data_IF_110286790296
#
_entry.id   IF_110286790296
#
_cell.length_a   1.000
_cell.length_b   1.000
_cell.length_c   1.000
_cell.angle_alpha   90.00
_cell.angle_beta   90.00
_cell.angle_gamma   90.00
#
_symmetry.space_group_name_H-M   'P 1'
#
loop_
_entity.id
_entity.type
_entity.pdbx_description
1 polymer ?
#
# COMPACT_ATOMS: atom_id res chain seq x y z
N UNK A 1 -31.33 -12.76 -29.43
CA UNK A 1 -32.05 -12.62 -28.25
C UNK A 1 -31.53 -13.68 -27.56
N UNK A 2 -30.48 -14.05 -26.68
CA UNK A 2 -30.60 -15.17 -26.31
C UNK A 2 -31.03 -15.36 -24.87
N UNK A 3 -32.33 -16.08 -24.73
CA UNK A 3 -33.03 -16.68 -23.55
C UNK A 3 -32.15 -17.05 -22.26
N UNK A 4 -31.84 -16.44 -21.16
CA UNK A 4 -30.74 -17.35 -20.29
C UNK A 4 -32.47 -17.83 -19.66
N UNK A 5 -31.88 -19.53 -18.59
CA UNK A 5 -32.75 -19.97 -18.11
C UNK A 5 -33.29 -19.66 -16.80
N UNK A 6 -33.10 -18.82 -16.48
CA UNK A 6 -33.64 -18.26 -15.04
C UNK A 6 -34.90 -17.94 -14.59
N UNK A 7 -35.47 -18.96 -13.89
CA UNK A 7 -36.72 -19.01 -13.03
C UNK A 7 -37.27 -17.60 -12.58
N UNK A 8 -37.76 -16.75 -13.37
CA UNK A 8 -38.87 -15.46 -13.14
C UNK A 8 -38.05 -14.60 -12.33
N UNK A 9 -36.74 -15.11 -12.14
CA UNK A 9 -35.96 -14.04 -10.97
C UNK A 9 -35.28 -12.89 -11.46
N UNK A 10 -35.66 -11.23 -11.58
CA UNK A 10 -35.12 -10.69 -12.08
C UNK A 10 -33.54 -10.10 -11.65
N UNK A 11 -32.43 -10.44 -12.23
CA UNK A 11 -31.13 -10.01 -11.82
C UNK A 11 -30.58 -8.43 -11.68
N UNK A 12 -30.59 -7.65 -10.51
CA UNK A 12 -29.16 -6.53 -10.97
C UNK A 12 -28.25 -6.66 -12.66
N UNK A 13 -28.55 -5.29 -12.96
CA UNK A 13 -27.57 -5.56 -14.23
C UNK A 13 -25.87 -5.19 -14.21
N UNK A 14 -25.52 -5.39 -14.45
CA UNK A 14 -23.64 -6.23 -14.44
C UNK A 14 -23.19 -5.13 -16.20
N UNK A 15 -23.00 -3.60 -15.87
CA UNK A 15 -22.46 -3.46 -16.68
C UNK A 15 -21.23 -2.99 -16.20
N UNK A 16 -19.81 -3.43 -17.28
CA UNK A 16 -18.55 -3.97 -16.74
C UNK A 16 -17.95 -2.34 -17.90
N UNK A 17 -18.68 -1.75 -18.76
CA UNK A 17 -18.05 -0.56 -19.20
C UNK A 17 -19.01 1.05 -18.39
N UNK A 18 -19.09 0.52 -17.07
CA UNK A 18 -19.91 1.61 -16.10
C UNK A 18 -18.67 2.57 -16.00
N UNK A 19 -18.09 3.94 -16.33
CA UNK A 19 -17.67 4.57 -16.07
C UNK A 19 -17.82 5.23 -14.48
N UNK A 20 -16.51 5.16 -13.78
CA UNK A 20 -16.57 5.72 -12.42
C UNK A 20 -14.90 6.76 -12.32
N UNK A 21 -14.98 7.39 -11.70
CA UNK A 21 -14.54 8.11 -11.26
C UNK A 21 -13.98 8.07 -9.73
N UNK A 22 -11.96 7.76 -9.39
CA UNK A 22 -12.17 7.22 -8.31
C UNK A 22 -11.98 8.54 -7.62
N UNK A 23 -12.86 8.52 -6.06
CA UNK A 23 -12.46 9.53 -5.09
C UNK A 23 -11.61 10.74 -5.51
N UNK A 24 -11.43 12.16 -5.65
CA UNK A 24 -10.56 13.07 -6.03
C UNK A 24 -9.39 12.83 -4.53
N UNK A 25 -10.11 12.24 -3.22
CA UNK A 25 -8.81 12.18 -2.17
C UNK A 25 -9.04 10.58 -2.02
N UNK A 26 -7.55 10.35 -1.74
CA UNK A 26 -7.07 9.15 -1.44
C UNK A 26 -7.31 8.65 0.30
N UNK A 27 -8.14 9.62 1.07
CA UNK A 27 -8.83 9.30 2.12
C UNK A 27 -10.50 8.41 1.89
N UNK A 28 -10.58 9.14 0.87
CA UNK A 28 -11.77 8.74 0.68
C UNK A 28 -12.16 7.05 -0.27
N UNK A 29 -10.79 6.81 -0.64
CA UNK A 29 -10.79 5.42 -1.79
C UNK A 29 -10.90 4.19 -0.67
N UNK A 30 -11.02 4.12 0.38
CA UNK A 30 -11.67 2.85 1.20
C UNK A 30 -12.35 3.26 2.54
N UNK A 31 -13.15 2.55 3.20
CA UNK A 31 -13.95 2.70 3.68
C UNK A 31 -13.61 2.76 5.60
N UNK A 32 -14.40 3.92 6.49
CA UNK A 32 -13.75 4.26 7.24
C UNK A 32 -13.61 3.22 8.39
N UNK A 33 -12.23 3.44 9.08
CA UNK A 33 -11.96 1.91 9.90
C UNK A 33 -10.97 1.44 9.31
N UNK A 34 -10.81 1.31 8.04
CA UNK A 34 -9.76 0.26 7.04
C UNK A 34 -8.74 -0.06 7.47
N UNK A 35 -8.42 -0.80 7.70
CA UNK A 35 -6.77 -1.40 8.34
C UNK A 35 -5.18 -0.21 7.61
N UNK A 36 -5.46 -0.18 6.32
CA UNK A 36 -4.64 0.42 6.23
C UNK A 36 -4.13 1.99 6.45
N UNK A 37 -5.73 2.48 7.22
CA UNK A 37 -5.40 3.81 7.49
C UNK A 37 -5.33 3.66 9.04
N UNK A 38 -5.08 2.75 9.76
CA UNK A 38 -5.06 2.34 11.07
C UNK A 38 -3.41 1.88 11.26
N UNK A 39 -2.57 1.09 9.99
CA UNK A 39 -1.34 1.07 9.73
C UNK A 39 -0.40 2.23 9.59
N UNK A 40 -1.28 3.16 8.64
CA UNK A 40 -0.49 4.67 8.64
C UNK A 40 -0.50 5.61 9.95
N UNK A 41 -1.46 5.73 10.68
CA UNK A 41 -1.76 6.01 11.79
C UNK A 41 -0.09 6.14 13.14
N UNK A 42 -0.88 4.60 13.04
CA UNK A 42 0.67 3.91 13.86
C UNK A 42 2.15 4.11 13.77
N UNK A 43 2.36 3.86 12.12
CA UNK A 43 3.88 4.43 11.88
C UNK A 43 4.10 5.40 11.79
N UNK A 44 2.93 6.76 11.84
CA UNK A 44 3.42 8.09 12.15
C UNK A 44 3.60 8.37 13.49
N UNK A 45 3.41 7.44 14.39
CA UNK A 45 4.20 7.31 16.17
C UNK A 45 4.78 7.05 16.50
N UNK A 46 5.46 5.97 15.10
CA UNK A 46 6.69 5.26 15.30
C UNK A 46 7.93 6.21 15.55
N UNK A 47 9.04 5.86 16.67
CA UNK A 47 10.47 6.84 16.41
C UNK A 47 11.38 6.03 15.25
N UNK A 48 11.25 7.00 14.19
CA UNK A 48 11.93 6.34 12.67
C UNK A 48 13.52 6.90 12.71
N UNK A 49 14.03 7.77 13.57
CA UNK A 49 14.80 8.82 13.42
C UNK A 49 16.04 7.94 12.84
N UNK A 50 16.77 6.80 13.50
CA UNK A 50 17.67 6.12 13.06
C UNK A 50 17.15 5.85 11.15
N UNK A 51 16.02 5.14 11.19
CA UNK A 51 15.92 4.94 9.95
C UNK A 51 16.30 6.02 9.12
N UNK A 52 15.37 7.22 9.13
CA UNK A 52 15.64 8.77 8.47
C UNK A 52 17.49 9.12 8.34
N UNK A 53 17.79 8.76 9.42
CA UNK A 53 19.45 9.49 9.58
C UNK A 53 20.33 8.07 8.86
N UNK A 54 20.15 7.25 8.34
CA UNK A 54 20.64 6.20 7.53
C UNK A 54 20.80 6.99 6.22
N UNK A 55 19.78 8.46 5.74
CA UNK A 55 19.97 8.94 4.21
C UNK A 55 20.57 10.16 4.36
N UNK A 56 22.26 9.81 4.80
CA UNK A 56 22.64 11.31 4.79
C UNK A 56 23.69 10.42 3.34
N UNK A 57 23.73 12.27 2.55
CA UNK A 57 24.08 12.29 1.30
C UNK A 57 23.94 13.57 0.89
N UNK A 58 24.80 13.95 -0.35
CA UNK A 58 24.90 15.01 -1.11
C UNK A 58 23.87 15.09 -2.16
N UNK A 59 22.27 14.42 -1.76
CA UNK A 59 21.23 14.58 -2.69
C UNK A 59 21.10 14.65 -4.13
N UNK A 60 22.31 13.47 -4.74
CA UNK A 60 22.99 13.47 -5.97
C UNK A 60 21.61 11.48 -6.01
N UNK A 61 21.48 12.23 -7.29
CA UNK A 61 20.46 10.60 -7.77
C UNK A 61 19.02 11.09 -7.55
N UNK A 62 18.36 9.94 -7.70
CA UNK A 62 16.92 9.63 -7.47
C UNK A 62 16.38 10.20 -6.12
N UNK A 63 15.69 10.37 -5.39
CA UNK A 63 15.19 10.77 -4.23
C UNK A 63 14.88 9.65 -3.27
N UNK A 64 14.75 9.11 -2.49
CA UNK A 64 13.96 7.98 -2.07
C UNK A 64 13.24 8.20 -1.42
N UNK A 65 12.04 7.17 -1.45
CA UNK A 65 10.86 6.54 -0.93
C UNK A 65 10.49 7.76 0.36
N UNK A 66 9.72 7.91 1.27
CA UNK A 66 9.72 8.28 1.99
C UNK A 66 9.76 7.30 3.34
N UNK A 67 10.88 6.62 3.94
CA UNK A 67 10.52 5.78 4.99
C UNK A 67 9.47 5.65 6.03
N UNK A 68 8.69 6.68 6.23
CA UNK A 68 7.40 5.94 7.05
C UNK A 68 6.58 4.96 5.97
N UNK A 69 6.27 5.55 4.74
CA UNK A 69 5.30 5.40 3.72
C UNK A 69 5.76 3.69 3.39
N UNK A 70 7.51 3.32 3.05
CA UNK A 70 8.08 2.09 3.29
C UNK A 70 7.95 1.40 4.34
N UNK A 71 7.69 1.70 5.69
CA UNK A 71 7.33 0.99 6.77
C UNK A 71 6.11 0.47 6.85
N UNK A 72 5.06 1.49 6.69
CA UNK A 72 4.09 1.33 6.39
C UNK A 72 3.34 -0.08 5.36
N UNK A 73 3.91 0.29 4.38
CA UNK A 73 3.84 -0.39 3.29
C UNK A 73 3.99 -2.08 3.74
N UNK A 74 5.31 -2.28 4.35
CA UNK A 74 5.91 -3.65 4.79
C UNK A 74 4.91 -4.11 5.73
N UNK A 75 4.56 -3.52 7.14
CA UNK A 75 3.82 -3.63 8.03
C UNK A 75 2.44 -4.06 7.67
N UNK A 76 1.40 -3.55 6.87
CA UNK A 76 0.53 -3.71 6.07
C UNK A 76 0.64 -5.15 5.28
N UNK A 77 1.76 -5.08 4.57
CA UNK A 77 1.39 -6.50 3.20
C UNK A 77 1.99 -7.53 4.78
N UNK A 78 2.67 -7.65 5.46
CA UNK A 78 2.97 -8.69 6.69
C UNK A 78 1.07 -8.84 7.72
N UNK A 79 0.81 -7.92 8.04
CA UNK A 79 -0.84 -7.99 8.57
C UNK A 79 -1.86 -8.78 7.73
N UNK A 80 -1.71 -8.64 6.22
CA UNK A 80 -2.40 -8.96 5.20
C UNK A 80 -2.08 -10.65 4.79
N UNK A 81 -0.37 -10.86 5.05
CA UNK A 81 -0.02 -12.22 4.47
C UNK A 81 0.44 -11.94 3.29
N UNK A 82 1.05 -10.99 2.95
CA UNK A 82 1.89 -10.39 1.52
C UNK A 82 2.95 -9.99 1.83
N UNK A 83 4.13 -10.90 2.50
CA UNK A 83 5.60 -10.59 2.78
C UNK A 83 6.47 -10.68 1.27
N UNK A 84 5.95 -11.12 0.18
CA UNK A 84 7.16 -10.90 -1.51
C UNK A 84 6.70 -9.31 -1.81
N UNK A 85 8.13 -8.79 -1.87
CA UNK A 85 8.60 -7.62 -2.29
C UNK A 85 7.66 -7.41 -3.71
N UNK A 86 8.01 -8.93 -4.69
CA UNK A 86 7.06 -8.87 -6.26
C UNK A 86 5.81 -8.46 -5.68
N UNK A 87 4.95 -9.31 -4.90
CA UNK A 87 3.64 -9.04 -4.49
C UNK A 87 3.22 -7.28 -4.35
N UNK A 88 4.26 -7.20 -3.55
CA UNK A 88 3.84 -5.99 -2.57
C UNK A 88 3.66 -5.07 -4.07
N UNK A 89 5.27 -4.88 -5.07
CA UNK A 89 5.47 -3.83 -6.30
C UNK A 89 3.91 -4.12 -7.16
N UNK A 90 3.56 -5.20 -7.06
CA UNK A 90 2.17 -5.40 -7.84
C UNK A 90 0.58 -4.98 -7.39
N UNK A 91 0.52 -5.70 -5.57
CA UNK A 91 -0.23 -4.54 -4.94
C UNK A 91 -0.27 -2.93 -5.33
N UNK A 92 0.64 -2.19 -4.92
CA UNK A 92 0.53 -0.69 -5.25
C UNK A 92 0.20 -0.41 -6.70
N UNK A 93 0.11 -1.23 -7.49
CA UNK A 93 -1.34 -1.16 -9.15
C UNK A 93 -2.66 -1.21 -8.93
N UNK A 94 -2.65 -2.47 -8.31
CA UNK A 94 -4.08 -3.68 -8.36
C UNK A 94 -4.90 -3.54 -7.01
N UNK A 95 -4.20 -2.75 -5.52
CA UNK A 95 -4.71 -2.95 -4.86
C UNK A 95 -4.74 -1.39 -4.25
N UNK A 96 -6.56 -1.01 -3.57
CA UNK A 96 -6.79 0.19 -3.11
C UNK A 96 -6.05 0.79 -2.12
N UNK A 97 -5.81 -0.33 -1.25
CA UNK A 97 -5.09 -0.27 0.10
C UNK A 97 -4.04 0.07 0.30
N UNK A 98 -3.28 -0.79 -0.75
CA UNK A 98 -1.68 -0.45 -0.90
C UNK A 98 -1.10 0.81 -1.76
N UNK A 99 -2.29 1.46 -2.50
CA UNK A 99 -1.73 2.39 -3.22
C UNK A 99 -2.08 3.51 -2.60
N UNK A 100 -3.32 3.21 -1.16
CA UNK A 100 -3.40 4.17 -0.62
C UNK A 100 -2.10 4.54 0.38
N UNK A 101 -1.96 3.76 1.31
CA UNK A 101 -0.49 3.68 1.65
C UNK A 101 0.57 4.16 0.97
N UNK A 102 0.67 3.64 -0.08
CA UNK A 102 2.09 4.42 -1.03
C UNK A 102 1.58 5.75 -1.69
N UNK A 103 0.83 6.60 -1.03
CA UNK A 103 0.43 7.70 -1.98
C UNK A 103 0.26 7.56 -3.30
N UNK A 104 -0.13 6.83 -3.75
CA UNK A 104 -0.21 5.86 -5.19
C UNK A 104 0.67 6.45 -6.18
N UNK A 105 2.42 6.36 -5.60
CA UNK A 105 3.64 6.00 -6.06
C UNK A 105 3.61 4.25 -6.23
N UNK A 106 4.43 4.09 -7.02
CA UNK A 106 5.03 2.65 -7.37
C UNK A 106 6.14 2.04 -7.26
N UNK A 107 6.57 1.79 -5.60
CA UNK A 107 7.77 1.09 -5.17
C UNK A 107 8.33 -0.54 -6.17
N UNK A 108 9.37 -0.29 -6.76
CA UNK A 108 9.98 -1.32 -7.33
C UNK A 108 9.96 -2.41 -5.76
N UNK A 109 9.86 -3.87 -6.58
CA UNK A 109 10.47 -5.06 -5.95
C UNK A 109 12.02 -5.05 -5.12
N UNK A 110 12.89 -4.38 -6.19
CA UNK A 110 14.18 -3.74 -5.66
C UNK A 110 14.09 -2.60 -4.85
N UNK A 111 13.42 -1.76 -4.67
CA UNK A 111 13.18 -0.68 -3.43
C UNK A 111 12.91 -1.35 -2.58
N UNK A 112 11.66 -1.72 -2.35
CA UNK A 112 11.06 -2.69 -1.30
C UNK A 112 11.81 -3.65 -0.51
N UNK A 113 12.93 -4.21 -1.69
CA UNK A 113 13.30 -5.17 -0.78
C UNK A 113 15.10 -5.19 -0.37
N UNK A 114 15.33 -3.48 -0.81
CA UNK A 114 16.69 -2.75 -0.20
C UNK A 114 16.32 -2.15 0.85
N UNK A 115 15.70 -1.55 1.03
CA UNK A 115 14.96 -0.90 1.81
C UNK A 115 14.80 -1.11 3.42
N UNK A 116 13.80 -2.74 3.16
CA UNK A 116 13.60 -3.54 4.42
C UNK A 116 15.00 -4.42 5.05
N UNK A 117 15.69 -4.73 3.95
CA UNK A 117 17.24 -5.62 4.32
C UNK A 117 18.29 -4.23 4.98
N UNK A 118 18.25 -3.04 4.40
CA UNK A 118 19.00 -2.11 5.27
C UNK A 118 18.98 -2.13 6.78
N UNK A 119 16.97 -1.85 6.68
CA UNK A 119 16.66 -0.99 7.95
C UNK A 119 15.95 -2.33 9.06
N UNK A 120 16.31 -3.17 8.29
CA UNK A 120 15.83 -4.31 9.31
C UNK A 120 15.89 -4.24 10.82
N UNK A 121 17.30 -4.37 11.32
CA UNK A 121 17.65 -3.87 12.87
C UNK A 121 16.58 -2.54 13.41
N UNK A 122 17.00 -1.82 12.84
CA UNK A 122 15.98 -0.83 13.76
C UNK A 122 14.51 -0.96 13.57
N UNK A 123 14.05 -1.47 12.58
CA UNK A 123 12.38 -1.85 12.44
C UNK A 123 11.84 -2.78 12.99
N UNK A 124 12.89 -3.74 14.14
CA UNK A 124 12.80 -4.77 14.87
C UNK A 124 12.66 -4.34 16.17
N UNK A 125 13.45 -2.87 16.32
CA UNK A 125 13.41 -2.86 17.79
C UNK A 125 12.48 -1.62 17.82
N UNK A 126 11.56 -1.42 16.93
CA UNK A 126 9.64 -0.50 16.78
C UNK A 126 8.95 -1.74 18.08
N UNK A 127 9.15 -2.74 18.06
CA UNK A 127 8.08 -4.08 17.82
C UNK A 127 8.65 -4.51 19.39
N UNK A 128 9.57 -4.02 20.45
CA UNK A 128 10.22 -4.89 21.64
C UNK A 128 9.89 -3.82 22.78
#
# INVERSE_FOLDING_TARGET
>A
MIQCPYDGRKFKPCDRDQVYLLPPSLQDWLPEGHLAYFIVDVVDRLDLSEVYASYGGDGRGQPPYDPAMMTALLLYAYCVGLPSSRKIERSCVEDVAFRVIAANQRPDHGSISSFRHRHLAALAGLFL
#
